data_IF_919952463069
#
_entry.id   IF_919952463069
#
_cell.length_a   1.000
_cell.length_b   1.000
_cell.length_c   1.000
_cell.angle_alpha   90.00
_cell.angle_beta   90.00
_cell.angle_gamma   90.00
#
_symmetry.space_group_name_H-M   'P 1'
#
loop_
_entity.id
_entity.type
_entity.pdbx_description
1 polymer ?
#
# COMPACT_ATOMS: atom_id res chain seq x y z
N UNK A 1 -3.31 -21.10 16.39
CA UNK A 1 -3.46 -19.91 15.25
C UNK A 1 -3.15 -18.43 15.63
N UNK A 2 -2.16 -18.00 15.30
CA UNK A 2 -2.03 -16.65 15.17
C UNK A 2 -2.90 -15.05 15.04
N UNK A 3 -3.79 -14.71 15.38
CA UNK A 3 -4.24 -13.84 15.05
C UNK A 3 -3.84 -12.37 14.50
N UNK A 4 -3.75 -12.61 13.22
CA UNK A 4 -2.90 -11.32 11.98
C UNK A 4 -3.82 -10.55 12.50
N UNK A 5 -3.25 -9.54 13.37
CA UNK A 5 -4.15 -7.85 13.00
C UNK A 5 -3.81 -7.10 12.01
N UNK A 6 -4.38 -6.69 10.78
CA UNK A 6 -4.27 -6.01 10.10
C UNK A 6 -3.97 -4.36 10.22
N UNK A 7 -3.09 -3.74 10.13
CA UNK A 7 -2.96 -2.80 10.42
C UNK A 7 -2.84 -1.87 9.37
N UNK A 8 -4.20 -1.11 8.89
CA UNK A 8 -3.60 -0.27 7.82
C UNK A 8 -3.48 1.26 8.22
N UNK A 9 -1.67 0.99 7.09
CA UNK A 9 -1.48 2.51 7.31
C UNK A 9 -2.22 2.89 5.57
N UNK A 10 -3.07 3.79 5.66
CA UNK A 10 -3.72 4.76 3.89
C UNK A 10 -2.62 5.93 3.76
N UNK A 11 -1.47 5.43 3.16
CA UNK A 11 -0.57 6.37 2.62
C UNK A 11 -0.90 6.82 1.38
N UNK A 12 -1.77 8.19 1.31
CA UNK A 12 -2.95 8.84 0.76
C UNK A 12 -1.50 9.47 -0.59
N UNK A 13 -1.53 8.26 -1.42
CA UNK A 13 -1.42 8.67 -2.95
C UNK A 13 -2.39 9.43 -3.63
N UNK A 14 -2.05 10.95 -3.51
CA UNK A 14 -2.32 12.26 -4.13
C UNK A 14 -1.92 11.96 -5.55
N UNK A 15 -2.71 11.08 -5.72
CA UNK A 15 -3.11 11.30 -7.78
C UNK A 15 -3.05 12.29 -8.30
N UNK A 16 -2.80 13.70 -8.54
CA UNK A 16 -3.74 14.83 -9.19
C UNK A 16 -4.14 14.62 -10.41
N UNK A 17 -5.59 14.47 -9.52
CA UNK A 17 -7.09 14.72 -10.83
C UNK A 17 -7.07 13.94 -12.15
N UNK A 18 -6.77 12.74 -12.88
CA UNK A 18 -7.31 12.52 -13.50
C UNK A 18 -9.09 11.79 -13.64
N UNK A 19 -9.63 12.93 -14.22
CA UNK A 19 -11.35 12.40 -14.37
C UNK A 19 -11.11 11.32 -14.84
N UNK A 20 -12.75 10.78 -14.59
CA UNK A 20 -13.65 9.57 -14.85
C UNK A 20 -13.57 8.69 -13.70
N UNK A 21 -14.54 8.35 -12.67
CA UNK A 21 -16.20 8.03 -13.39
C UNK A 21 -15.60 6.49 -12.98
N UNK A 22 -16.48 5.74 -12.04
CA UNK A 22 -16.73 4.18 -12.41
C UNK A 22 -15.22 3.68 -12.87
N UNK A 23 -14.56 2.89 -12.59
CA UNK A 23 -13.06 2.51 -12.45
C UNK A 23 -13.39 1.03 -12.19
N UNK A 24 -13.66 -0.13 -12.66
CA UNK A 24 -13.45 -1.39 -12.31
C UNK A 24 -11.94 -1.44 -11.28
N UNK A 25 -12.07 -2.70 -10.48
CA UNK A 25 -11.52 -2.78 -9.13
C UNK A 25 -10.03 -2.66 -9.68
N UNK A 26 -9.76 -2.87 -10.60
CA UNK A 26 -8.40 -2.57 -10.97
C UNK A 26 -7.63 -1.48 -11.90
N UNK A 27 -8.54 -0.67 -12.17
CA UNK A 27 -8.18 0.31 -13.44
C UNK A 27 -7.14 1.30 -12.57
N UNK A 28 -7.64 1.78 -11.84
CA UNK A 28 -6.94 3.07 -10.50
C UNK A 28 -5.53 1.96 -10.29
N UNK A 29 -5.26 1.11 -9.74
CA UNK A 29 -4.31 0.03 -9.34
C UNK A 29 -3.05 0.49 -10.91
N UNK A 30 -3.85 0.23 -11.93
CA UNK A 30 -2.87 0.41 -13.44
C UNK A 30 -2.13 1.77 -13.80
N UNK A 31 -3.21 2.65 -13.53
CA UNK A 31 -2.66 4.02 -13.91
C UNK A 31 -1.76 4.00 -12.72
N UNK A 32 -2.22 3.76 -11.65
CA UNK A 32 -0.89 4.40 -10.41
C UNK A 32 0.54 3.44 -11.04
N UNK A 33 0.29 2.40 -11.21
CA UNK A 33 1.67 1.59 -11.99
C UNK A 33 2.01 2.39 -12.96
N UNK A 34 1.48 3.09 -13.85
CA UNK A 34 2.29 4.14 -15.00
C UNK A 34 2.86 5.19 -14.19
N UNK A 35 2.24 5.49 -13.25
CA UNK A 35 2.80 7.07 -12.64
C UNK A 35 4.57 6.75 -12.37
N UNK A 36 5.53 7.55 -12.63
CA UNK A 36 6.98 7.32 -12.57
C UNK A 36 7.26 7.93 -10.89
N UNK A 37 6.26 8.49 -10.30
CA UNK A 37 6.49 8.34 -8.71
C UNK A 37 5.78 7.66 -7.85
N UNK A 38 5.41 6.49 -8.41
CA UNK A 38 5.03 5.73 -7.68
C UNK A 38 5.70 4.23 -6.98
N UNK A 39 6.89 4.42 -7.79
CA UNK A 39 8.12 3.64 -6.89
C UNK A 39 8.44 4.48 -5.84
N UNK A 40 8.99 6.08 -6.16
CA UNK A 40 9.20 7.11 -4.93
C UNK A 40 8.38 6.57 -3.90
N UNK A 41 6.79 7.08 -4.06
CA UNK A 41 6.12 6.73 -3.34
C UNK A 41 6.01 5.15 -2.41
N UNK A 42 6.42 4.07 -2.28
CA UNK A 42 6.68 3.26 -2.54
C UNK A 42 7.78 2.84 -1.39
N UNK A 43 8.90 3.36 -1.91
CA UNK A 43 9.91 3.50 -0.91
C UNK A 43 9.83 4.32 0.32
N UNK A 44 9.23 5.80 0.08
CA UNK A 44 8.83 6.57 1.17
C UNK A 44 7.76 5.21 2.15
N UNK A 45 7.10 4.75 1.94
CA UNK A 45 6.15 3.98 2.76
C UNK A 45 7.03 2.93 3.11
N UNK A 46 7.81 2.28 2.86
CA UNK A 46 8.99 0.95 3.40
C UNK A 46 9.62 1.96 4.66
N UNK A 47 10.42 3.40 4.00
CA UNK A 47 10.61 3.83 4.90
C UNK A 47 10.08 3.73 6.38
N UNK A 48 9.16 4.13 6.35
CA UNK A 48 7.95 4.73 7.71
C UNK A 48 7.96 3.35 8.09
N UNK A 49 7.88 2.38 7.35
CA UNK A 49 6.87 1.13 7.99
C UNK A 49 8.18 0.54 8.86
N UNK A 50 9.54 0.79 8.18
CA UNK A 50 10.98 0.07 8.86
C UNK A 50 11.20 1.19 9.87
N UNK A 51 11.09 2.10 9.82
CA UNK A 51 11.04 3.76 11.19
C UNK A 51 10.35 3.11 12.28
N UNK A 52 9.22 2.08 12.16
CA UNK A 52 8.23 1.79 12.76
C UNK A 52 8.84 0.66 13.27
N UNK A 53 9.79 -0.04 12.88
CA UNK A 53 10.40 -1.17 13.62
C UNK A 53 9.32 -2.59 13.38
N UNK A 54 9.21 -2.63 12.01
CA UNK A 54 8.35 -3.78 11.11
C UNK A 54 8.91 -3.79 10.35
N UNK A 55 9.60 -5.13 10.25
CA UNK A 55 10.53 -5.78 9.18
C UNK A 55 9.51 -6.25 7.99
N UNK A 56 9.70 -5.78 6.62
CA UNK A 56 8.60 -6.43 5.47
C UNK A 56 8.95 -7.29 4.95
N UNK A 57 8.36 -8.31 4.94
CA UNK A 57 8.18 -9.70 4.35
C UNK A 57 7.96 -10.30 2.98
N UNK A 58 7.62 -9.33 2.52
CA UNK A 58 6.65 -8.97 1.35
C UNK A 58 6.86 -8.13 0.56
N UNK A 59 6.45 -7.97 -1.08
CA UNK A 59 6.47 -6.58 -1.58
C UNK A 59 5.36 -5.39 -1.38
N UNK A 60 6.13 -4.41 -1.92
CA UNK A 60 5.23 -3.04 -1.13
C UNK A 60 4.50 -3.15 -2.47
N UNK A 61 3.27 -3.09 -2.53
CA UNK A 61 2.05 -2.87 -4.52
C UNK A 61 1.29 -1.94 -3.96
N UNK A 62 0.44 -1.70 -4.95
CA UNK A 62 -1.30 -0.32 -4.94
C UNK A 62 -1.71 -1.53 -4.95
N UNK A 63 -3.02 -1.59 -3.86
CA UNK A 63 -3.79 -1.94 -4.07
C UNK A 63 -5.00 -1.45 -4.21
N UNK A 64 -6.10 -1.79 -4.91
CA UNK A 64 -7.38 -0.86 -4.77
C UNK A 64 -8.91 -1.44 -4.30
N UNK A 65 -9.02 -0.69 -3.48
CA UNK A 65 -9.89 -1.04 -2.68
C UNK A 65 -11.55 0.41 -2.26
N UNK A 66 -12.52 -0.06 -3.08
CA UNK A 66 -13.48 0.96 -2.58
C UNK A 66 -13.29 1.75 -3.46
N UNK A 67 -12.60 2.07 -5.03
CA UNK A 67 -12.31 3.34 -5.66
C UNK A 67 -10.93 4.35 -4.75
N UNK A 68 -9.95 3.65 -3.75
CA UNK A 68 -9.08 4.28 -3.50
C UNK A 68 -8.03 3.50 -3.56
N UNK A 69 -6.62 3.95 -3.75
CA UNK A 69 -4.98 3.24 -3.56
C UNK A 69 -4.84 3.23 -2.63
N UNK A 70 -4.00 2.31 -2.40
CA UNK A 70 -3.89 2.04 -0.45
C UNK A 70 -2.52 1.45 -1.17
N UNK A 71 -1.34 1.09 -0.14
CA UNK A 71 0.05 0.77 -0.21
C UNK A 71 -0.12 -1.15 0.56
N UNK A 72 -0.09 -1.81 -0.06
CA UNK A 72 -0.49 -2.99 0.69
C UNK A 72 0.79 -3.80 0.39
N UNK A 73 1.13 -4.45 1.86
CA UNK A 73 2.30 -5.26 2.50
C UNK A 73 2.00 -6.02 3.95
N UNK A 74 3.26 -7.19 3.55
CA UNK A 74 3.10 -7.64 5.17
C UNK A 74 4.49 -7.55 5.51
N UNK A 75 4.44 -7.57 6.84
CA UNK A 75 5.77 -6.98 7.58
C UNK A 75 5.51 -7.90 9.01
N UNK A 76 6.58 -8.64 9.57
CA UNK A 76 6.67 -8.80 11.20
C UNK A 76 7.49 -8.02 11.76
N UNK A 77 6.62 -7.74 13.44
CA UNK A 77 7.10 -7.11 14.31
C UNK A 77 7.04 -7.84 15.54
N UNK A 78 7.83 -8.05 16.41
CA UNK A 78 8.09 -8.68 17.47
C UNK A 78 7.65 -10.02 17.06
N UNK A 79 8.00 -11.15 16.29
CA UNK A 79 7.85 -12.32 15.85
C UNK A 79 6.14 -12.56 15.34
N UNK A 80 5.67 -11.35 15.49
CA UNK A 80 4.07 -11.28 14.32
C UNK A 80 3.90 -10.69 12.91
N UNK A 81 3.29 -11.38 12.46
CA UNK A 81 3.25 -11.12 11.06
C UNK A 81 1.63 -10.00 10.84
N UNK A 82 1.74 -8.75 10.19
CA UNK A 82 0.76 -7.81 10.39
C UNK A 82 0.87 -7.71 8.93
N UNK A 83 -0.16 -7.44 7.89
CA UNK A 83 -0.55 -7.05 6.96
C UNK A 83 -1.11 -5.41 7.15
N UNK A 84 -0.11 -4.78 6.30
CA UNK A 84 -0.66 -2.89 5.98
C UNK A 84 -1.19 -3.35 4.30
N UNK A 85 -2.35 -2.80 4.82
CA UNK A 85 -3.62 -2.69 3.40
C UNK A 85 -4.46 -1.20 3.51
#
# INVERSE_FOLDING_TARGET
MKITKALAIALALTTASIGMAHADDNHLERTAYQDPTVHQNLEKARTIIEAQGYQITDKLEIDEKRGKLYVKTEAIKNGKNMTFA
#
